data_IF_487214963188
#
_entry.id   IF_487214963188
#
_cell.length_a   1.000
_cell.length_b   1.000
_cell.length_c   1.000
_cell.angle_alpha   90.00
_cell.angle_beta   90.00
_cell.angle_gamma   90.00
#
_symmetry.space_group_name_H-M   'P 1'
#
loop_
_entity.id
_entity.type
_entity.pdbx_description
1 polymer ?
#
# COMPACT_ATOMS: atom_id res chain seq x y z
N UNK A 1 -5.22 23.89 -24.73
CA UNK A 1 -5.37 22.25 -25.15
C UNK A 1 -3.85 22.12 -24.90
N UNK A 2 -3.11 21.74 -24.05
CA UNK A 2 -2.34 20.80 -23.61
C UNK A 2 -1.93 19.49 -24.45
N UNK A 3 -1.28 19.61 -25.30
CA UNK A 3 -1.04 18.18 -26.18
C UNK A 3 -0.75 17.08 -25.03
N UNK A 4 -1.64 16.12 -24.59
CA UNK A 4 -0.88 14.82 -23.94
C UNK A 4 0.25 14.57 -24.98
N UNK A 5 1.63 14.24 -23.96
CA UNK A 5 2.49 13.69 -24.89
C UNK A 5 1.92 12.36 -24.98
N UNK A 6 2.81 12.15 -26.51
CA UNK A 6 2.18 10.84 -27.02
C UNK A 6 3.19 9.58 -26.36
N UNK A 7 4.09 9.88 -25.36
CA UNK A 7 4.72 8.72 -25.22
C UNK A 7 4.35 8.69 -23.60
N UNK A 8 3.79 7.32 -23.52
CA UNK A 8 3.54 6.84 -22.36
C UNK A 8 4.52 6.73 -21.16
N UNK A 9 3.92 7.37 -20.26
CA UNK A 9 5.13 7.14 -18.71
C UNK A 9 4.75 6.04 -18.09
N UNK A 10 5.79 4.91 -17.99
CA UNK A 10 5.99 4.31 -17.01
C UNK A 10 6.09 4.61 -16.22
N UNK A 11 5.75 4.51 -14.52
CA UNK A 11 6.35 4.97 -13.38
C UNK A 11 7.64 3.33 -12.72
N UNK A 12 8.50 4.16 -12.62
CA UNK A 12 9.34 3.26 -12.35
C UNK A 12 9.48 3.69 -10.63
N UNK A 13 8.48 2.80 -9.76
CA UNK A 13 8.61 2.77 -7.86
C UNK A 13 9.63 2.22 -7.29
N UNK A 14 10.30 1.38 -8.33
CA UNK A 14 11.66 0.19 -7.81
C UNK A 14 12.71 1.77 -7.75
N UNK A 15 13.06 2.56 -8.76
CA UNK A 15 13.76 3.56 -8.42
C UNK A 15 13.35 4.40 -7.76
N UNK A 16 11.87 5.02 -7.37
CA UNK A 16 11.85 5.87 -6.38
C UNK A 16 11.62 5.25 -4.93
N UNK A 17 11.66 3.72 -5.07
CA UNK A 17 11.44 3.18 -3.59
C UNK A 17 13.08 3.46 -3.08
N UNK A 18 14.27 3.22 -4.06
CA UNK A 18 15.45 2.85 -3.98
C UNK A 18 16.00 4.67 -2.93
N UNK A 19 15.35 6.06 -3.67
CA UNK A 19 15.61 6.86 -3.38
C UNK A 19 15.49 6.86 -2.03
N UNK A 20 14.26 6.13 -1.92
CA UNK A 20 13.89 6.49 -0.18
C UNK A 20 14.76 5.88 0.66
N UNK A 21 15.11 4.87 0.17
CA UNK A 21 15.58 3.96 1.30
C UNK A 21 17.45 4.38 1.39
N UNK A 22 17.82 4.90 0.30
CA UNK A 22 19.26 5.71 0.22
C UNK A 22 18.84 7.18 1.47
N UNK A 23 17.99 7.98 1.39
CA UNK A 23 17.71 8.75 2.49
C UNK A 23 17.60 7.97 4.17
N UNK A 24 17.05 7.03 4.36
CA UNK A 24 16.84 6.21 5.18
C UNK A 24 18.18 5.94 5.98
N UNK A 25 18.71 5.57 4.87
CA UNK A 25 20.38 4.87 5.25
C UNK A 25 20.81 6.24 5.81
N UNK A 26 20.96 7.37 5.11
CA UNK A 26 21.75 8.59 5.41
C UNK A 26 21.07 8.88 7.20
N UNK A 27 20.39 8.61 7.57
CA UNK A 27 19.59 9.25 8.19
C UNK A 27 19.90 8.63 9.58
N UNK A 28 20.75 7.41 9.40
CA UNK A 28 20.52 6.34 10.60
C UNK A 28 19.75 6.15 11.76
N UNK A 29 18.45 6.61 11.70
CA UNK A 29 17.24 6.58 11.98
C UNK A 29 16.70 4.92 12.96
N UNK A 30 17.24 4.47 11.99
CA UNK A 30 16.67 2.56 11.46
C UNK A 30 17.82 1.66 12.15
N UNK A 31 18.89 2.08 12.60
CA UNK A 31 20.13 1.12 12.27
C UNK A 31 19.72 0.75 14.07
N UNK A 32 19.56 -0.54 14.27
CA UNK A 32 19.78 -1.39 15.68
C UNK A 32 18.49 -1.20 16.10
N UNK A 33 16.87 -1.27 14.73
CA UNK A 33 15.87 -1.11 15.66
C UNK A 33 15.25 -2.18 15.18
N UNK A 34 14.60 -2.86 16.45
CA UNK A 34 13.58 -4.47 16.02
C UNK A 34 12.43 -4.33 15.28
N UNK A 35 11.98 -5.09 14.50
CA UNK A 35 11.09 -5.18 13.73
C UNK A 35 10.21 -6.48 13.62
N UNK A 36 8.87 -6.67 14.41
CA UNK A 36 7.88 -8.11 14.52
C UNK A 36 7.60 -8.12 13.95
N UNK A 37 6.87 -8.99 12.33
CA UNK A 37 6.26 -9.70 11.32
C UNK A 37 5.38 -10.97 11.85
N UNK A 38 4.18 -10.85 11.98
CA UNK A 38 3.52 -11.93 11.82
C UNK A 38 2.48 -11.93 10.67
N UNK A 39 3.39 -13.30 10.07
CA UNK A 39 2.51 -14.03 9.11
C UNK A 39 1.56 -14.82 9.76
N UNK A 40 0.31 -14.60 9.50
CA UNK A 40 -1.29 -15.15 9.85
C UNK A 40 -1.97 -15.95 8.53
N UNK A 41 -1.73 -16.15 7.77
CA UNK A 41 -2.00 -16.66 6.17
C UNK A 41 -1.98 -17.94 6.54
N UNK A 42 -1.77 -18.93 7.51
CA UNK A 42 -1.68 -20.45 7.72
C UNK A 42 -0.96 -20.99 7.08
N UNK A 43 0.06 -20.30 5.79
CA UNK A 43 1.35 -21.03 5.22
C UNK A 43 2.29 -21.45 6.24
N UNK A 44 3.22 -22.29 5.91
CA UNK A 44 4.70 -22.53 6.40
C UNK A 44 5.74 -21.92 6.08
N UNK A 45 5.46 -21.25 4.73
CA UNK A 45 6.86 -21.10 3.63
C UNK A 45 6.11 -18.98 3.98
N UNK A 46 6.84 -18.58 4.01
CA UNK A 46 7.42 -16.76 3.72
C UNK A 46 6.60 -16.39 2.58
N UNK A 47 5.69 -15.93 2.81
CA UNK A 47 5.52 -14.59 1.33
C UNK A 47 6.27 -14.05 0.54
N UNK A 48 6.25 -13.83 -0.44
CA UNK A 48 6.75 -12.93 -1.29
C UNK A 48 6.88 -11.53 -0.42
N UNK A 49 5.74 -11.23 -0.15
CA UNK A 49 5.74 -9.80 0.36
C UNK A 49 6.76 -9.38 2.04
N UNK A 50 6.32 -10.28 2.77
CA UNK A 50 7.48 -10.93 4.05
C UNK A 50 9.33 -10.96 3.63
N UNK A 51 9.27 -11.67 2.54
CA UNK A 51 10.58 -11.82 2.07
C UNK A 51 11.15 -10.19 2.05
N UNK A 52 10.65 -9.91 1.22
CA UNK A 52 10.92 -8.16 0.63
C UNK A 52 10.84 -7.09 1.41
N UNK A 53 9.88 -7.72 2.60
CA UNK A 53 9.90 -6.32 3.99
C UNK A 53 11.03 -6.92 4.65
N UNK A 54 11.63 -7.94 4.94
CA UNK A 54 12.83 -8.36 5.25
C UNK A 54 14.02 -7.82 4.70
N UNK A 55 14.07 -8.24 3.82
CA UNK A 55 15.03 -7.93 2.65
C UNK A 55 15.27 -6.06 3.02
N UNK A 56 14.44 -5.42 3.11
CA UNK A 56 14.38 -4.06 3.25
C UNK A 56 14.87 -3.44 4.28
N UNK A 57 14.12 -4.28 5.67
CA UNK A 57 14.96 -4.10 6.78
C UNK A 57 16.17 -4.18 7.17
N UNK A 58 16.75 -5.63 6.51
CA UNK A 58 18.11 -5.92 6.98
C UNK A 58 18.80 -4.50 5.96
N UNK A 59 19.00 -4.54 4.77
CA UNK A 59 19.38 -3.39 4.19
C UNK A 59 19.52 -1.83 5.29
N UNK A 60 18.38 -1.60 5.95
CA UNK A 60 18.13 -0.91 6.88
C UNK A 60 19.04 -0.72 8.31
N UNK A 61 19.19 -1.55 8.44
CA UNK A 61 20.22 -2.26 9.60
C UNK A 61 18.57 -2.39 10.61
N UNK A 62 17.78 -2.38 10.71
CA UNK A 62 16.62 -3.01 11.14
C UNK A 62 17.00 -4.35 11.35
N UNK A 63 16.79 -5.16 12.52
CA UNK A 63 16.98 -6.71 13.11
C UNK A 63 15.19 -7.51 12.96
N UNK A 64 15.19 -8.31 12.11
CA UNK A 64 13.56 -8.73 11.93
C UNK A 64 13.49 -9.60 12.44
N UNK A 65 12.18 -10.42 13.01
CA UNK A 65 12.05 -11.14 13.65
C UNK A 65 10.42 -11.70 12.68
N UNK A 66 10.08 -12.76 12.20
CA UNK A 66 8.92 -13.37 11.94
C UNK A 66 8.55 -14.27 12.44
N UNK A 67 7.52 -14.55 12.40
CA UNK A 67 6.71 -15.64 13.35
C UNK A 67 5.57 -15.84 12.36
N UNK A 68 5.53 -17.23 12.08
CA UNK A 68 4.31 -17.85 11.62
C UNK A 68 3.11 -18.07 12.43
N UNK A 69 1.97 -17.33 12.32
CA UNK A 69 0.72 -18.00 13.26
C UNK A 69 -0.29 -18.29 12.50
N UNK A 70 -0.77 -19.78 12.89
CA UNK A 70 -2.22 -20.16 12.11
C UNK A 70 -3.37 -19.74 12.95
N UNK A 71 -3.62 -19.60 14.31
CA UNK A 71 -4.56 -19.05 14.97
C UNK A 71 -4.35 -18.15 15.65
N UNK A 72 -6.20 -17.24 14.99
CA UNK A 72 -6.14 -15.67 15.11
C UNK A 72 -6.25 -15.43 16.79
N UNK A 73 -6.58 -16.31 17.84
CA UNK A 73 -6.30 -15.92 19.34
C UNK A 73 -4.93 -16.14 19.85
N UNK A 74 -4.16 -16.48 18.42
CA UNK A 74 -2.17 -16.66 19.10
C UNK A 74 -2.03 -15.06 18.51
N UNK A 75 -2.44 -14.54 17.42
CA UNK A 75 -2.18 -13.60 16.81
C UNK A 75 -1.87 -11.96 18.11
N UNK A 76 -3.25 -12.10 18.50
CA UNK A 76 -3.16 -11.03 19.82
C UNK A 76 -2.25 -11.06 20.49
N UNK A 77 -2.34 -12.33 21.03
CA UNK A 77 -1.17 -12.79 22.22
C UNK A 77 0.12 -12.72 22.07
N UNK A 78 1.02 -12.43 20.49
CA UNK A 78 1.99 -12.68 19.62
C UNK A 78 2.28 -10.48 19.56
N UNK A 79 1.21 -10.09 19.79
CA UNK A 79 1.32 -8.56 19.61
C UNK A 79 1.16 -7.99 20.57
N UNK A 80 0.44 -8.88 21.82
CA UNK A 80 0.80 -8.12 23.21
C UNK A 80 1.98 -8.08 23.63
N UNK A 81 3.37 -9.24 23.38
CA UNK A 81 4.25 -9.80 23.70
C UNK A 81 5.11 -8.46 22.80
N UNK A 82 5.15 -8.77 21.42
CA UNK A 82 5.83 -7.26 21.13
C UNK A 82 5.36 -6.04 21.63
N UNK A 83 4.51 -5.97 21.77
CA UNK A 83 4.03 -4.17 22.47
C UNK A 83 5.08 -4.18 23.91
N UNK A 84 5.43 -5.55 24.32
CA UNK A 84 6.11 -5.25 26.12
C UNK A 84 7.39 -5.38 25.63
N UNK A 85 8.10 -5.69 24.64
CA UNK A 85 9.19 -6.12 24.32
C UNK A 85 9.61 -4.58 23.74
N UNK A 86 11.03 -4.24 24.31
CA UNK A 86 11.40 -3.26 24.31
C UNK A 86 12.62 -2.93 23.52
N UNK A 87 13.02 -4.41 23.03
CA UNK A 87 13.81 -4.93 21.39
C UNK A 87 13.25 -4.48 20.37
N UNK A 88 11.72 -4.36 20.36
CA UNK A 88 10.10 -4.24 19.27
C UNK A 88 10.09 -2.69 19.06
N UNK A 89 10.79 -2.28 18.04
CA UNK A 89 10.14 -0.61 17.76
C UNK A 89 9.17 -0.35 16.32
N UNK A 90 8.69 -1.59 15.99
CA UNK A 90 7.78 -1.99 14.66
C UNK A 90 6.96 -3.19 15.07
N UNK A 91 5.87 -3.29 14.76
CA UNK A 91 4.84 -4.65 14.56
C UNK A 91 4.07 -4.60 13.41
N UNK A 92 4.30 -5.84 12.58
CA UNK A 92 3.35 -5.59 11.21
C UNK A 92 2.30 -7.24 11.43
N UNK A 93 1.68 -6.85 11.16
CA UNK A 93 0.55 -8.11 10.66
C UNK A 93 0.21 -8.30 9.40
N UNK A 94 0.57 -9.08 8.96
CA UNK A 94 1.06 -9.35 7.54
C UNK A 94 -1.07 -10.05 6.84
N UNK A 95 -1.45 -9.23 6.53
CA UNK A 95 -2.77 -9.86 6.01
C UNK A 95 -2.71 -10.36 4.70
N UNK A 96 -3.95 -11.56 4.41
CA UNK A 96 -5.24 -11.79 5.33
C UNK A 96 -4.65 -12.68 6.46
N UNK A 97 -5.61 -12.37 7.53
CA UNK A 97 -5.23 -13.49 8.97
C UNK A 97 -6.38 -14.67 8.41
N UNK A 98 -5.64 -15.68 8.33
CA UNK A 98 -6.84 -16.97 8.05
C UNK A 98 -8.15 -17.00 9.27
N UNK A 99 -9.29 -17.45 8.49
CA UNK A 99 -10.37 -17.65 9.44
C UNK A 99 -10.56 -16.07 10.16
N UNK A 100 -10.59 -15.18 9.91
CA UNK A 100 -10.48 -13.66 10.68
C UNK A 100 -11.13 -13.40 9.38
N UNK A 101 -13.00 -12.73 10.33
CA UNK A 101 -13.71 -11.73 9.01
C UNK A 101 -12.80 -10.29 9.31
N UNK A 102 -13.51 -9.20 8.82
CA UNK A 102 -12.95 -8.03 8.76
C UNK A 102 -13.41 -7.05 9.88
N UNK A 103 -13.88 -7.26 10.63
CA UNK A 103 -14.04 -7.31 11.79
C UNK A 103 -12.89 -7.37 13.34
N UNK A 104 -13.08 -8.68 12.82
CA UNK A 104 -11.62 -9.44 13.49
C UNK A 104 -10.40 -9.23 13.35
N UNK A 105 -10.20 -8.64 11.93
CA UNK A 105 -9.17 -8.12 11.63
C UNK A 105 -8.77 -6.52 12.24
N UNK A 106 -9.75 -5.55 11.99
CA UNK A 106 -9.66 -4.37 12.80
C UNK A 106 -9.51 -4.34 14.09
N UNK A 107 -10.29 -5.99 14.80
CA UNK A 107 -10.10 -5.84 16.08
C UNK A 107 -8.64 -5.95 16.58
N UNK A 108 -7.95 -7.16 15.73
CA UNK A 108 -6.48 -7.75 16.36
C UNK A 108 -5.55 -6.66 15.91
N UNK A 109 -5.67 -5.65 14.81
CA UNK A 109 -4.83 -4.83 14.38
C UNK A 109 -5.14 -3.47 15.76
N UNK A 110 -6.23 -3.15 16.28
CA UNK A 110 -6.02 -2.33 17.30
C UNK A 110 -5.52 -2.65 18.52
N UNK A 111 -4.92 -3.86 18.79
CA UNK A 111 -4.20 -4.48 20.07
C UNK A 111 -2.96 -3.69 19.50
N UNK A 112 -2.02 -3.53 18.20
CA UNK A 112 -1.07 -2.89 18.18
C UNK A 112 -0.49 -2.00 18.62
N UNK A 113 0.07 -1.42 19.67
CA UNK A 113 0.60 -0.10 20.36
C UNK A 113 0.68 0.78 19.10
N UNK A 114 -0.24 1.74 19.32
CA UNK A 114 -0.19 2.95 18.35
C UNK A 114 1.47 3.38 17.48
N UNK A 115 2.61 3.86 18.68
CA UNK A 115 3.96 4.35 18.63
C UNK A 115 4.61 3.00 17.77
N UNK A 116 4.37 1.89 17.62
CA UNK A 116 5.09 0.80 16.89
C UNK A 116 4.19 -0.07 15.96
N UNK A 117 2.77 0.73 15.41
CA UNK A 117 1.78 0.45 14.53
C UNK A 117 2.50 0.89 12.52
N UNK A 118 3.95 0.64 12.54
CA UNK A 118 4.49 1.23 11.07
C UNK A 118 3.73 1.12 10.33
N UNK A 119 2.68 0.07 10.15
CA UNK A 119 1.51 -0.41 8.38
C UNK A 119 0.52 0.88 8.60
N UNK A 120 0.92 1.64 10.07
CA UNK A 120 -0.84 2.41 9.86
C UNK A 120 -2.04 1.67 10.25
N UNK A 121 -1.94 0.73 10.39
CA UNK A 121 -3.59 0.16 10.07
C UNK A 121 -4.38 0.14 11.95
N UNK A 122 -3.63 0.78 12.59
CA UNK A 122 -4.24 0.27 14.17
C UNK A 122 -5.34 2.22 13.88
N UNK A 123 -6.45 2.08 14.00
CA UNK A 123 -7.22 3.83 14.10
C UNK A 123 -6.84 4.71 15.16
N UNK A 124 -6.32 4.39 15.86
CA UNK A 124 -5.50 5.06 16.95
C UNK A 124 -4.17 5.71 16.47
N UNK A 125 -3.59 4.28 15.50
CA UNK A 125 -2.14 5.30 14.90
C UNK A 125 -2.05 6.36 14.61
N UNK A 126 -1.08 7.18 14.77
CA UNK A 126 -0.81 8.64 14.39
C UNK A 126 0.31 8.46 12.22
N UNK A 127 0.63 7.24 12.24
CA UNK A 127 1.27 6.84 10.86
C UNK A 127 -0.12 6.67 9.73
N UNK A 128 0.09 7.33 8.69
CA UNK A 128 -0.63 7.07 7.59
C UNK A 128 -0.20 5.62 6.82
N UNK A 129 -1.36 4.89 6.46
CA UNK A 129 -1.14 3.64 6.12
C UNK A 129 -0.24 3.72 4.70
N UNK A 130 0.71 2.28 5.00
CA UNK A 130 2.16 2.39 4.10
C UNK A 130 1.25 2.64 2.70
N UNK A 131 0.17 1.80 2.01
CA UNK A 131 -0.21 1.64 1.07
C UNK A 131 -0.57 2.90 0.64
N UNK A 132 -1.67 4.03 1.38
CA UNK A 132 -1.87 5.04 0.80
C UNK A 132 -0.29 6.29 0.73
N UNK A 133 0.33 6.14 1.59
CA UNK A 133 1.67 6.83 1.45
C UNK A 133 2.16 6.61 0.03
N UNK A 134 2.22 5.01 -0.47
CA UNK A 134 2.93 4.82 -1.26
C UNK A 134 2.13 5.44 -2.67
N UNK A 135 0.61 5.64 -2.31
CA UNK A 135 -0.29 6.64 -3.26
C UNK A 135 0.36 7.80 -3.65
N UNK A 136 0.33 8.45 -2.34
CA UNK A 136 0.60 10.16 -2.21
C UNK A 136 1.94 10.43 -2.95
N UNK A 137 2.96 9.13 -2.51
CA UNK A 137 4.12 9.11 -3.16
C UNK A 137 4.20 9.19 -4.97
N UNK A 138 3.56 8.35 -5.60
CA UNK A 138 2.98 8.05 -6.67
C UNK A 138 2.67 9.71 -7.03
N UNK A 139 1.70 10.10 -6.60
CA UNK A 139 0.78 11.51 -7.04
C UNK A 139 1.71 12.44 -6.88
N UNK A 140 2.83 12.73 -6.19
CA UNK A 140 3.43 13.64 -5.72
C UNK A 140 4.44 14.00 -6.78
N UNK A 141 5.16 12.41 -6.92
CA UNK A 141 6.64 12.43 -8.15
C UNK A 141 6.09 13.17 -9.71
N UNK A 142 4.70 12.81 -9.95
CA UNK A 142 4.24 12.97 -11.01
C UNK A 142 3.46 14.20 -11.21
N UNK A 143 3.33 14.79 -10.33
CA UNK A 143 3.07 16.43 -10.29
C UNK A 143 1.55 16.51 -10.11
N UNK A 144 0.94 15.54 -10.04
CA UNK A 144 -0.63 14.93 -10.32
C UNK A 144 -1.13 16.59 -9.48
N UNK A 145 -2.02 17.12 -10.49
CA UNK A 145 -3.07 18.30 -9.96
C UNK A 145 -4.03 17.90 -9.39
N UNK A 146 -4.26 18.90 -8.38
CA UNK A 146 -5.29 18.06 -7.21
C UNK A 146 -6.71 18.04 -7.68
N UNK A 147 -7.19 19.23 -8.97
CA UNK A 147 -8.27 19.38 -10.24
C UNK A 147 -8.81 18.50 -10.68
N UNK A 148 -7.67 17.60 -10.83
CA UNK A 148 -8.22 16.49 -11.73
C UNK A 148 -9.08 15.22 -10.94
N UNK A 149 -9.91 14.62 -11.64
CA UNK A 149 -10.43 13.98 -10.80
C UNK A 149 -10.20 12.52 -10.44
N UNK A 150 -10.60 11.59 -9.20
CA UNK A 150 -9.97 10.86 -8.82
C UNK A 150 -10.88 9.45 -8.82
N UNK A 151 -10.84 8.41 -9.23
CA UNK A 151 -11.23 7.28 -8.99
C UNK A 151 -10.96 6.29 -8.34
N UNK A 152 -11.26 6.10 -6.97
CA UNK A 152 -10.66 5.26 -6.11
C UNK A 152 -11.63 3.93 -6.59
N UNK A 153 -11.16 2.82 -7.03
CA UNK A 153 -11.84 1.41 -7.46
C UNK A 153 -11.45 0.69 -6.04
N UNK A 154 -12.19 0.18 -5.57
CA UNK A 154 -12.20 -0.95 -4.39
C UNK A 154 -12.45 0.12 -3.19
N UNK A 155 -13.33 0.73 -3.04
CA UNK A 155 -12.62 2.31 -1.91
C UNK A 155 -13.52 1.85 -0.63
N UNK A 156 -14.47 0.84 -0.35
CA UNK A 156 -14.50 0.12 0.86
C UNK A 156 -13.87 -0.42 1.42
N UNK A 157 -12.80 -0.68 0.64
CA UNK A 157 -11.85 -1.80 1.22
C UNK A 157 -11.29 -0.93 2.37
N UNK A 158 -10.22 -2.11 3.48
CA UNK A 158 -9.40 -1.14 4.22
C UNK A 158 -8.18 -0.29 3.31
N UNK A 159 -7.79 -0.27 2.03
CA UNK A 159 -6.23 0.80 1.73
C UNK A 159 -7.24 1.44 1.19
N UNK A 160 -8.42 1.42 0.27
CA UNK A 160 -9.85 2.22 -0.38
C UNK A 160 -10.04 3.72 0.08
N UNK A 161 -10.82 2.93 1.52
CA UNK A 161 -11.02 3.64 2.63
C UNK A 161 -10.40 4.87 3.03
N UNK A 162 -8.96 4.48 3.76
CA UNK A 162 -8.32 4.96 3.67
C UNK A 162 -7.68 5.68 2.82
N UNK A 163 -7.51 5.48 1.57
CA UNK A 163 -6.94 6.38 0.02
C UNK A 163 -8.18 7.22 0.41
N UNK A 164 -9.04 6.94 0.58
CA UNK A 164 -10.79 8.26 0.00
C UNK A 164 -10.25 9.10 0.98
N UNK A 165 -10.18 8.77 2.88
CA UNK A 165 -10.14 9.67 3.50
C UNK A 165 -8.88 10.54 3.46
N UNK A 166 -7.94 10.36 2.89
CA UNK A 166 -6.73 11.17 3.00
C UNK A 166 -6.64 11.57 1.97
N UNK A 167 -6.85 11.25 0.58
CA UNK A 167 -6.97 12.41 -1.05
C UNK A 167 -8.07 13.53 -0.29
N UNK A 168 -9.23 13.32 0.15
CA UNK A 168 -10.30 14.05 0.58
C UNK A 168 -9.59 15.32 1.30
N UNK A 169 -8.80 14.93 2.19
CA UNK A 169 -8.11 16.01 3.35
C UNK A 169 -6.98 16.82 2.66
N UNK A 170 -6.77 15.72 1.30
CA UNK A 170 -5.54 16.92 0.70
C UNK A 170 -6.24 17.25 -0.43
N UNK A 171 -7.26 17.73 -0.20
CA UNK A 171 -8.16 18.13 -1.45
C UNK A 171 -8.42 17.81 -2.83
N UNK A 172 -8.34 16.53 -3.02
CA UNK A 172 -8.62 15.71 -4.45
C UNK A 172 -9.60 15.96 -4.43
N UNK A 173 -10.16 15.95 -5.98
CA UNK A 173 -11.78 15.37 -6.37
C UNK A 173 -11.84 13.99 -6.25
N UNK A 174 -12.16 13.16 -5.28
CA UNK A 174 -12.31 11.93 -5.31
C UNK A 174 -13.69 11.49 -5.32
N UNK A 175 -14.16 10.14 -6.02
CA UNK A 175 -15.20 9.31 -6.17
C UNK A 175 -14.77 7.97 -5.56
N UNK A 176 -15.46 7.20 -5.23
CA UNK A 176 -15.15 5.91 -4.67
C UNK A 176 -16.07 4.88 -5.76
N UNK A 177 -15.58 3.44 -6.12
CA UNK A 177 -16.42 2.40 -6.93
C UNK A 177 -16.18 1.51 -5.87
N UNK A 178 -17.24 0.55 -5.80
CA UNK A 178 -17.11 -0.78 -5.34
C UNK A 178 -17.96 -1.77 -6.00
N UNK A 179 -18.07 -3.20 -5.50
CA UNK A 179 -18.79 -4.51 -5.83
C UNK A 179 -20.15 -3.84 -6.77
N UNK A 180 -20.31 -3.82 -7.59
CA UNK A 180 -22.54 -3.75 -7.82
C UNK A 180 -22.04 -2.59 -8.43
N UNK A 181 -21.05 -1.32 -8.59
CA UNK A 181 -21.24 -0.25 -9.24
C UNK A 181 -21.18 -0.69 -10.85
N UNK A 182 -21.31 0.69 -11.39
CA UNK A 182 -21.17 0.47 -13.14
C UNK A 182 -19.78 1.22 -13.32
N UNK A 183 -18.45 0.37 -13.87
CA UNK A 183 -17.10 0.80 -13.78
C UNK A 183 -16.75 1.48 -15.19
N UNK A 184 -17.94 1.20 -16.11
CA UNK A 184 -17.64 2.19 -17.16
C UNK A 184 -17.62 3.84 -17.04
N UNK A 185 -18.34 4.17 -16.20
CA UNK A 185 -18.19 5.66 -15.44
C UNK A 185 -17.20 5.94 -15.12
N UNK A 186 -15.62 4.93 -14.80
CA UNK A 186 -14.66 5.24 -14.66
C UNK A 186 -13.80 6.45 -16.43
N UNK A 187 -14.64 6.10 -17.11
CA UNK A 187 -14.07 7.03 -18.48
C UNK A 187 -14.37 8.48 -18.26
N UNK A 188 -15.24 9.02 -17.20
CA UNK A 188 -15.30 10.06 -16.79
C UNK A 188 -14.07 10.67 -15.84
N UNK A 189 -13.14 10.16 -15.20
CA UNK A 189 -11.89 9.93 -14.56
C UNK A 189 -10.42 10.48 -15.15
N UNK A 190 -10.11 11.54 -14.57
CA UNK A 190 -8.23 11.56 -14.88
C UNK A 190 -7.57 10.34 -14.24
N UNK A 191 -7.63 9.81 -13.23
CA UNK A 191 -6.89 9.14 -12.20
C UNK A 191 -7.81 7.98 -11.87
N UNK A 192 -7.24 6.78 -12.26
CA UNK A 192 -8.21 5.47 -11.49
C UNK A 192 -6.84 4.80 -10.46
N UNK A 193 -7.40 5.09 -9.30
CA UNK A 193 -6.57 3.75 -8.20
C UNK A 193 -7.47 2.89 -8.29
N UNK A 194 -6.59 1.79 -8.48
CA UNK A 194 -7.30 0.24 -8.16
C UNK A 194 -6.44 -0.34 -7.14
N UNK A 195 -6.97 -0.86 -5.86
CA UNK A 195 -7.32 -1.52 -5.14
C UNK A 195 -7.87 -2.87 -4.79
N UNK A 196 -8.63 -3.61 -5.29
CA UNK A 196 -9.19 -4.43 -6.02
C UNK A 196 -8.72 -5.83 -5.32
N UNK A 197 -7.44 -6.55 -5.71
CA UNK A 197 -7.03 -7.32 -5.89
C UNK A 197 -7.43 -8.16 -6.85
N UNK A 198 -8.24 -7.53 -7.95
CA UNK A 198 -8.99 -8.34 -9.08
C UNK A 198 -8.19 -8.26 -10.28
N UNK A 199 -7.24 -9.44 -10.51
CA UNK A 199 -6.60 -8.94 -11.99
C UNK A 199 -7.05 -8.38 -13.11
N UNK A 200 -7.10 -7.90 -14.02
CA UNK A 200 -7.76 -7.25 -15.25
C UNK A 200 -8.80 -6.44 -14.62
N UNK A 201 -9.50 -6.40 -14.06
CA UNK A 201 -11.30 -6.00 -13.43
C UNK A 201 -11.22 -5.01 -14.45
N UNK A 202 -9.91 -3.48 -14.31
CA UNK A 202 -10.06 -2.21 -15.03
C UNK A 202 -9.63 -2.95 -16.91
N UNK A 203 -10.46 -2.92 -17.42
CA UNK A 203 -10.86 -2.89 -18.87
C UNK A 203 -10.75 -1.65 -19.95
N UNK A 204 -9.74 -1.47 -21.18
CA UNK A 204 -9.60 -0.55 -21.88
C UNK A 204 -10.87 0.36 -22.23
N UNK A 205 -12.12 -0.33 -22.08
CA UNK A 205 -13.40 0.29 -22.54
C UNK A 205 -13.74 0.84 -21.43
N UNK A 206 -13.27 0.93 -20.06
CA UNK A 206 -13.98 1.80 -19.23
C UNK A 206 -13.28 2.68 -18.54
N UNK A 207 -12.10 2.89 -19.58
CA UNK A 207 -11.03 4.00 -18.96
C UNK A 207 -10.83 4.89 -20.39
N UNK A 208 -10.77 6.36 -20.16
CA UNK A 208 -10.52 6.71 -21.15
C UNK A 208 -9.27 7.31 -21.55
N UNK A 209 -8.62 7.70 -22.71
CA UNK A 209 -7.14 7.64 -23.47
C UNK A 209 -6.48 8.82 -22.41
N UNK A 210 -5.34 9.09 -21.94
CA UNK A 210 -4.57 9.40 -21.73
C UNK A 210 -4.91 10.26 -19.87
N UNK A 211 -5.87 8.58 -19.36
CA UNK A 211 -5.75 8.26 -18.00
C UNK A 211 -4.68 8.33 -17.12
N UNK A 212 -4.74 8.62 -15.85
CA UNK A 212 -3.34 8.14 -15.10
C UNK A 212 -4.03 6.73 -14.02
N UNK A 213 -2.91 5.82 -13.97
CA UNK A 213 -3.34 4.64 -13.58
C UNK A 213 -2.33 4.05 -12.17
N UNK A 214 -3.36 4.20 -11.60
CA UNK A 214 -2.25 3.47 -10.32
C UNK A 214 -2.68 2.30 -9.68
N UNK A 215 -2.33 1.55 -10.00
CA UNK A 215 -2.53 -0.09 -9.53
C UNK A 215 -2.02 -0.33 -8.59
N UNK A 216 -2.50 -0.94 -7.45
CA UNK A 216 -2.36 -1.87 -6.03
C UNK A 216 -2.20 -2.67 -6.22
N UNK A 217 -2.87 -3.78 -7.25
CA UNK A 217 -3.20 -5.32 -7.14
C UNK A 217 -2.22 -6.23 -7.29
N UNK A 218 -2.30 -7.51 -6.89
CA UNK A 218 -1.06 -8.35 -7.21
C UNK A 218 -1.93 -9.55 -6.48
N UNK A 219 -0.97 -10.53 -6.92
CA UNK A 219 -0.01 -11.23 -8.01
C UNK A 219 0.39 -10.09 -9.19
N UNK A 220 -1.02 -10.16 -9.75
CA UNK A 220 -1.57 -9.40 -11.02
C UNK A 220 -1.94 -8.25 -10.87
N UNK A 221 -1.61 -6.92 -11.73
CA UNK A 221 -2.22 -5.84 -11.55
C UNK A 221 -3.99 -6.04 -11.86
N UNK A 222 -5.01 -4.86 -11.22
CA UNK A 222 -5.81 -5.28 -11.82
C UNK A 222 -6.43 -4.01 -12.85
N UNK A 223 -5.64 -3.28 -13.29
CA UNK A 223 -5.66 -3.04 -14.90
C UNK A 223 -4.91 -3.49 -15.78
N UNK A 224 -6.19 -3.85 -17.00
CA UNK A 224 -5.64 -4.69 -17.86
C UNK A 224 -4.62 -4.22 -19.32
N UNK A 225 -3.75 -4.95 -19.33
CA UNK A 225 -2.67 -4.35 -20.79
C UNK A 225 -3.66 -3.49 -21.56
N UNK A 226 -4.51 -3.43 -21.96
CA UNK A 226 -5.46 -3.01 -22.99
C UNK A 226 -5.34 -1.09 -22.21
N UNK A 227 -6.22 -1.55 -20.81
CA UNK A 227 -6.15 0.14 -19.95
C UNK A 227 -5.17 0.62 -20.09
N UNK A 228 -4.02 -0.53 -19.74
CA UNK A 228 -2.89 0.33 -19.08
C UNK A 228 -1.86 1.15 -20.54
N UNK A 229 -2.41 0.56 -21.49
CA UNK A 229 -2.19 1.28 -22.93
C UNK A 229 -2.25 2.58 -23.32
N UNK A 230 -3.69 2.99 -22.75
CA UNK A 230 -4.53 4.08 -22.74
C UNK A 230 -3.91 5.35 -21.65
N UNK A 231 -3.03 4.78 -20.85
CA UNK A 231 -2.71 5.41 -19.66
C UNK A 231 -1.65 6.88 -20.26
N UNK A 232 -1.66 7.69 -19.82
CA UNK A 232 -0.33 8.54 -19.83
C UNK A 232 0.86 8.56 -18.77
N UNK A 233 0.35 7.97 -17.56
CA UNK A 233 0.90 7.34 -16.73
C UNK A 233 0.74 5.96 -16.45
N UNK A 234 1.28 5.53 -16.19
CA UNK A 234 1.07 3.85 -15.23
C UNK A 234 1.75 2.96 -14.47
N UNK A 235 1.09 3.01 -13.33
CA UNK A 235 2.52 2.28 -12.35
C UNK A 235 2.22 0.72 -12.66
N UNK A 236 3.41 -0.05 -12.81
CA UNK A 236 3.59 -1.08 -13.60
C UNK A 236 3.13 -2.20 -12.57
N UNK A 237 2.25 -3.26 -12.17
CA UNK A 237 2.31 -4.28 -11.29
C UNK A 237 3.60 -5.87 -11.98
N UNK A 238 4.22 -5.85 -11.88
CA UNK A 238 5.03 -5.37 -10.49
C UNK A 238 6.12 -4.20 -10.48
N UNK A 239 6.32 -3.63 -9.58
CA UNK A 239 7.24 -2.47 -9.89
C UNK A 239 6.90 -1.44 -9.11
N UNK A 240 5.07 -0.92 -9.44
CA UNK A 240 5.11 0.37 -9.18
C UNK A 240 4.76 0.59 -7.72
N UNK A 241 3.40 0.61 -7.47
CA UNK A 241 3.25 0.71 -5.77
C UNK A 241 3.79 0.35 -4.66
N UNK A 242 4.08 -1.57 -5.45
CA UNK A 242 4.42 -2.56 -4.44
C UNK A 242 6.09 -1.88 -3.66
N UNK A 243 6.79 -1.45 -4.40
CA UNK A 243 8.30 -1.17 -3.96
C UNK A 243 8.11 -0.01 -2.81
N UNK A 244 7.36 1.07 -3.07
CA UNK A 244 7.14 1.69 -2.39
C UNK A 244 6.43 1.77 -1.19
N UNK A 245 5.28 1.18 -1.35
CA UNK A 245 4.16 0.14 0.29
C UNK A 245 5.65 -0.43 1.44
N UNK A 246 6.39 -1.30 0.94
CA UNK A 246 7.58 -1.79 1.61
C UNK A 246 8.30 -0.54 2.34
N UNK A 247 9.13 0.23 1.17
CA UNK A 247 9.45 1.45 1.80
C UNK A 247 8.89 2.57 2.79
N UNK A 248 7.48 2.50 2.31
CA UNK A 248 7.02 3.49 3.21
C UNK A 248 6.51 3.24 4.91
N UNK A 249 7.02 1.54 5.28
CA UNK A 249 6.93 1.24 6.51
C UNK A 249 7.66 1.38 6.70
N UNK A 250 9.14 1.74 6.79
CA UNK A 250 10.26 2.01 7.24
C UNK A 250 10.30 3.34 7.36
N UNK A 251 9.75 4.58 6.33
CA UNK A 251 9.45 5.89 6.69
C UNK A 251 8.93 6.33 8.26
N UNK A 252 7.79 5.13 8.64
CA UNK A 252 6.73 5.10 9.73
C UNK A 252 7.80 4.88 10.92
N UNK A 253 8.46 4.06 10.56
CA UNK A 253 9.44 3.48 11.65
C UNK A 253 10.28 4.26 11.75
N UNK A 254 10.96 5.33 10.95
CA UNK A 254 12.27 5.86 11.64
C UNK A 254 11.55 7.61 11.88
N UNK A 255 10.05 7.67 11.84
CA UNK A 255 9.51 8.84 12.35
C UNK A 255 10.37 9.24 13.97
#
# INVERSE_FOLDING_TARGET
>A
MQEIPDTRIMFDGRMEAKKIEESLKISGKLEGKGLLILQCDGSSTESTYIRLKRQMAERLGVETRVLFVWEKDIVMKEIEKGNEDNSIDGILVQLPIKGANREEIEQILSTINPVKDIDGLNPKSSFVPAAVVAVETVMEKINLSRNLAVAIVGAEGMVGKALYGRLSELGYVVSGFDMGDDLMKLNDFDVVVSCTGQEGLITGDMVKQGFVGIDLGFPQGDISEEAGGKARVITPVPGGVGPLTIVSLFVSMAA
#
